data_IF_205063126265
#
_entry.id   IF_205063126265
#
_cell.length_a   1.000
_cell.length_b   1.000
_cell.length_c   1.000
_cell.angle_alpha   90.00
_cell.angle_beta   90.00
_cell.angle_gamma   90.00
#
_symmetry.space_group_name_H-M   'P 1'
#
loop_
_entity.id
_entity.type
_entity.pdbx_description
1 polymer ?
#
# COMPACT_ATOMS: atom_id res chain seq x y z
N UNK A 1 -4.44 11.38 -1.83
CA UNK A 1 -3.67 12.20 -0.97
C UNK A 1 -4.08 11.63 0.61
N UNK A 2 -3.02 11.73 1.67
CA UNK A 2 -3.22 11.44 2.77
C UNK A 2 -3.01 12.93 3.56
N UNK A 3 -3.52 12.96 4.55
CA UNK A 3 -2.88 13.96 5.53
C UNK A 3 -2.44 13.34 6.80
N UNK A 4 -1.13 13.76 7.70
CA UNK A 4 -1.25 13.30 8.92
C UNK A 4 -0.94 14.66 9.68
N UNK A 5 -2.70 14.76 10.51
CA UNK A 5 -2.71 15.45 11.21
C UNK A 5 -2.11 15.71 12.39
N UNK A 6 -1.42 16.82 12.52
CA UNK A 6 -0.74 16.78 14.36
C UNK A 6 -1.95 16.68 15.27
N UNK A 7 -1.78 16.27 16.17
CA UNK A 7 -2.58 16.05 17.49
C UNK A 7 -3.06 17.83 17.61
N UNK A 8 -3.81 18.32 18.39
CA UNK A 8 -4.46 19.49 18.42
C UNK A 8 -4.35 19.99 20.00
N UNK A 9 -3.65 21.06 19.73
CA UNK A 9 -2.54 21.51 20.63
C UNK A 9 -3.69 22.77 21.87
N UNK A 10 -3.78 22.38 23.39
CA UNK A 10 -4.34 23.43 24.56
C UNK A 10 -3.34 24.59 24.55
N UNK A 11 -3.78 25.40 24.51
CA UNK A 11 -3.16 26.29 24.71
C UNK A 11 -1.87 26.75 25.83
N UNK A 12 -2.20 25.66 26.68
CA UNK A 12 -1.42 25.31 27.79
C UNK A 12 -0.20 24.89 27.68
N UNK A 13 0.27 24.04 26.66
CA UNK A 13 0.74 22.95 26.81
C UNK A 13 1.90 23.30 26.33
N UNK A 14 3.12 23.62 27.11
CA UNK A 14 4.75 23.23 26.81
C UNK A 14 5.40 22.36 26.41
N UNK A 15 5.94 21.93 24.82
CA UNK A 15 6.38 20.61 24.55
C UNK A 15 7.89 21.00 24.81
N UNK A 16 8.83 20.34 25.46
CA UNK A 16 10.35 19.98 25.61
C UNK A 16 10.66 19.39 23.99
N UNK A 17 10.03 18.61 23.86
CA UNK A 17 10.50 17.86 22.05
C UNK A 17 9.27 17.48 21.23
N UNK A 18 9.67 17.42 20.35
CA UNK A 18 8.52 16.78 18.93
C UNK A 18 9.13 16.08 18.20
N UNK A 19 8.92 14.59 18.09
CA UNK A 19 9.72 14.07 16.79
C UNK A 19 8.83 13.61 15.93
N UNK A 20 7.61 13.73 16.38
CA UNK A 20 6.11 12.86 15.18
C UNK A 20 5.84 13.92 13.94
N UNK A 21 6.28 14.05 12.64
CA UNK A 21 6.18 14.67 11.80
C UNK A 21 4.83 14.95 11.34
N UNK A 22 4.05 15.93 10.93
CA UNK A 22 2.31 16.22 10.63
C UNK A 22 2.67 17.26 9.07
N UNK A 23 1.90 16.18 7.99
CA UNK A 23 1.74 17.02 7.19
C UNK A 23 0.91 16.49 5.64
N UNK A 24 0.96 16.82 4.59
CA UNK A 24 0.29 16.07 3.25
C UNK A 24 1.26 14.98 2.78
N UNK A 25 0.94 14.03 2.46
CA UNK A 25 1.36 12.88 1.96
C UNK A 25 0.42 12.16 0.13
N UNK A 26 1.64 11.76 -0.46
CA UNK A 26 1.37 11.37 -1.66
C UNK A 26 1.87 10.42 -2.20
N UNK A 27 1.40 8.73 -2.49
CA UNK A 27 2.43 7.69 -3.13
C UNK A 27 1.12 7.34 -4.00
N UNK A 28 1.90 6.91 -5.18
CA UNK A 28 1.52 6.21 -6.35
C UNK A 28 2.56 5.11 -7.01
N UNK A 29 1.54 3.95 -7.37
CA UNK A 29 2.28 2.91 -7.60
C UNK A 29 1.31 2.46 -9.38
N UNK A 30 2.64 1.82 -9.94
CA UNK A 30 2.00 1.11 -10.95
C UNK A 30 1.39 -0.40 -10.62
N UNK A 31 0.17 -0.68 -11.24
CA UNK A 31 -0.02 -1.62 -11.51
C UNK A 31 0.19 -2.84 -12.09
N UNK A 32 0.17 -3.69 -12.20
CA UNK A 32 0.54 -4.85 -13.21
C UNK A 32 -0.62 -4.97 -14.36
N UNK A 33 -0.53 -5.59 -15.27
CA UNK A 33 -1.43 -5.79 -16.49
C UNK A 33 -2.57 -6.46 -16.07
N UNK A 34 -2.32 -7.38 -15.24
CA UNK A 34 -3.43 -8.27 -14.73
C UNK A 34 -3.76 -8.33 -13.48
N UNK A 35 -3.72 -7.12 -13.27
CA UNK A 35 -4.88 -6.50 -11.93
C UNK A 35 -5.90 -6.22 -12.18
N UNK A 36 -6.73 -6.66 -11.38
CA UNK A 36 -8.94 -6.31 -11.44
C UNK A 36 -8.89 -5.68 -10.31
N UNK A 37 -8.72 -4.07 -11.35
CA UNK A 37 -8.94 -2.81 -10.83
C UNK A 37 -10.49 -2.72 -9.68
N UNK A 38 -11.26 -3.09 -10.63
CA UNK A 38 -12.79 -2.81 -10.08
C UNK A 38 -12.98 -3.44 -8.48
N UNK A 39 -12.03 -4.44 -8.27
CA UNK A 39 -12.23 -5.53 -7.08
C UNK A 39 -11.00 -5.26 -6.27
N UNK A 40 -10.64 -4.04 -6.13
CA UNK A 40 -9.26 -3.55 -5.47
C UNK A 40 -10.37 -3.24 -3.86
N UNK A 41 -9.47 -3.86 -2.83
CA UNK A 41 -10.24 -3.60 -1.33
C UNK A 41 -9.29 -2.42 -0.72
N UNK A 42 -9.83 -2.03 0.67
CA UNK A 42 -8.83 -1.22 1.25
C UNK A 42 -9.71 -1.47 2.61
N UNK A 43 -8.71 -1.46 3.99
CA UNK A 43 -9.34 -1.27 4.87
C UNK A 43 -8.49 -0.80 6.08
N UNK A 44 -8.46 0.11 7.29
CA UNK A 44 -7.82 0.59 7.76
C UNK A 44 -7.67 0.15 9.24
N UNK A 45 -6.39 -0.34 10.14
CA UNK A 45 -6.72 -0.60 11.29
C UNK A 45 -5.29 -0.79 11.96
N UNK A 46 -5.70 -0.20 13.37
CA UNK A 46 -4.55 0.43 14.13
C UNK A 46 -3.70 1.52 13.58
N UNK A 47 -4.02 2.25 12.98
CA UNK A 47 -3.28 3.67 11.85
C UNK A 47 -2.77 2.86 10.62
N UNK A 48 -2.99 1.50 10.34
CA UNK A 48 -2.37 1.37 8.94
C UNK A 48 -3.42 0.93 8.12
N UNK A 49 -3.51 1.43 6.70
CA UNK A 49 -4.11 1.37 5.47
C UNK A 49 -3.28 0.11 4.58
N UNK A 50 -4.53 -1.07 4.54
CA UNK A 50 -4.18 -2.14 3.58
C UNK A 50 -4.80 -1.79 2.36
N UNK A 51 -4.35 -1.98 1.57
CA UNK A 51 -5.18 -1.75 0.35
C UNK A 51 -4.75 -3.07 -0.45
N UNK A 52 -5.61 -4.44 -0.75
CA UNK A 52 -5.51 -4.91 -1.36
C UNK A 52 -5.71 -5.70 -2.93
N UNK A 53 -4.93 -5.59 -3.77
CA UNK A 53 -4.95 -5.57 -5.09
C UNK A 53 -5.15 -7.05 -6.27
N UNK A 54 -6.48 -7.57 -6.29
CA UNK A 54 -6.53 -8.78 -6.35
C UNK A 54 -5.85 -8.93 -8.36
N UNK A 55 -5.36 -10.27 -8.14
CA UNK A 55 -4.81 -10.17 -9.72
C UNK A 55 -5.48 -10.95 -10.71
N UNK A 56 -5.79 -11.06 -11.53
CA UNK A 56 -6.24 -12.24 -12.52
C UNK A 56 -5.30 -13.43 -13.03
N UNK A 57 -5.94 -14.62 -12.76
CA UNK A 57 -5.31 -15.80 -12.45
C UNK A 57 -4.91 -16.11 -14.34
N UNK A 58 -3.88 -16.15 -14.43
CA UNK A 58 -3.07 -16.03 -15.53
C UNK A 58 -2.09 -17.59 -15.33
N UNK A 59 -3.23 -18.87 -16.73
CA UNK A 59 -2.82 -19.72 -16.61
C UNK A 59 -1.70 -20.23 -16.69
N UNK A 60 -0.83 -20.70 -16.05
CA UNK A 60 0.24 -20.81 -15.93
C UNK A 60 1.18 -21.66 -17.01
N UNK A 61 2.03 -21.46 -17.88
CA UNK A 61 2.34 -22.38 -18.86
C UNK A 61 3.03 -23.25 -18.26
N UNK A 62 2.13 -24.86 -19.03
CA UNK A 62 2.82 -25.83 -18.71
C UNK A 62 4.18 -25.71 -19.53
N UNK A 63 5.33 -26.73 -18.25
CA UNK A 63 6.28 -26.79 -18.23
C UNK A 63 6.56 -28.04 -18.94
N UNK A 64 6.80 -27.57 -20.31
CA UNK A 64 7.39 -28.96 -21.56
C UNK A 64 8.92 -28.91 -20.86
N UNK A 65 9.00 -30.37 -20.32
CA UNK A 65 10.32 -30.76 -20.79
C UNK A 65 11.11 -31.16 -21.23
N UNK A 66 11.96 -29.90 -21.49
CA UNK A 66 12.99 -30.57 -22.77
C UNK A 66 14.45 -31.52 -22.60
N UNK A 67 14.12 -32.35 -23.03
CA UNK A 67 14.80 -33.68 -23.46
C UNK A 67 16.64 -33.02 -23.90
N UNK A 68 17.52 -33.14 -22.79
CA UNK A 68 19.07 -32.96 -23.56
C UNK A 68 19.63 -34.26 -23.76
N UNK A 69 19.42 -34.74 -24.85
CA UNK A 69 20.45 -35.75 -24.96
C UNK A 69 22.08 -35.51 -25.94
N UNK A 70 22.67 -35.72 -24.84
CA UNK A 70 24.30 -35.87 -25.19
C UNK A 70 24.56 -37.46 -25.75
#
# INVERSE_FOLDING_TARGET
>A
AGIRHEEQEEKNDKWHRVERSSGKFLRRFRLPENAKTEQIKASMENGVLTVTVPKEEVKKPEVKPIQITG
#
